data_IF_020325404005
#
_entry.id   IF_020325404005
#
_cell.length_a   1.000
_cell.length_b   1.000
_cell.length_c   1.000
_cell.angle_alpha   90.00
_cell.angle_beta   90.00
_cell.angle_gamma   90.00
#
_symmetry.space_group_name_H-M   'P 1'
#
loop_
_entity.id
_entity.type
_entity.pdbx_description
1 polymer ?
#
# COMPACT_ATOMS: atom_id res chain seq x y z
N UNK A 1 -9.75 -1.69 -9.03
CA UNK A 1 -9.50 -0.73 -8.46
C UNK A 1 -9.73 -0.99 -6.74
N UNK A 2 -8.46 -1.34 -5.87
CA UNK A 2 -9.07 -1.38 -4.41
C UNK A 2 -9.00 -0.70 -3.26
N UNK A 3 -10.27 -0.26 -2.45
CA UNK A 3 -10.50 0.50 -1.11
C UNK A 3 -9.14 -0.24 -0.25
N UNK A 4 -8.33 0.72 -0.01
CA UNK A 4 -7.77 0.54 1.48
C UNK A 4 -8.44 1.21 2.44
N UNK A 5 -8.63 1.08 3.21
CA UNK A 5 -8.78 2.13 4.63
C UNK A 5 -8.68 1.13 5.89
N UNK A 6 -7.68 2.01 6.45
CA UNK A 6 -7.35 2.20 7.85
C UNK A 6 -8.18 3.27 8.94
N UNK A 7 -9.19 2.54 9.57
CA UNK A 7 -10.05 3.52 10.24
C UNK A 7 -9.18 4.14 11.36
N UNK A 8 -8.24 3.69 12.00
CA UNK A 8 -7.44 4.20 12.91
C UNK A 8 -6.30 3.67 13.25
N UNK A 9 -5.18 4.49 12.48
CA UNK A 9 -3.54 4.69 13.08
C UNK A 9 -3.48 5.11 14.13
N UNK A 10 -2.40 4.73 15.05
CA UNK A 10 -1.07 5.64 16.19
C UNK A 10 -1.39 7.08 15.62
N UNK A 11 -2.32 7.63 16.71
CA UNK A 11 -1.82 9.16 16.79
C UNK A 11 -3.01 10.11 15.45
N UNK A 12 -4.46 9.23 15.87
CA UNK A 12 -5.54 9.80 15.20
C UNK A 12 -5.37 10.43 13.78
N UNK A 13 -4.79 9.31 13.33
CA UNK A 13 -4.53 9.30 11.40
C UNK A 13 -5.36 8.08 10.78
N UNK A 14 -6.16 8.65 9.94
CA UNK A 14 -7.43 7.83 8.96
C UNK A 14 -6.46 8.44 7.17
N UNK A 15 -6.49 7.15 6.70
CA UNK A 15 -6.11 6.74 5.37
C UNK A 15 -6.94 6.33 4.15
N UNK A 16 -7.49 7.11 3.54
CA UNK A 16 -8.22 6.50 2.46
C UNK A 16 -7.22 6.49 0.77
N UNK A 17 -6.98 4.94 0.44
CA UNK A 17 -6.64 5.08 -0.30
C UNK A 17 -6.61 4.17 -1.89
N UNK A 18 -6.65 4.42 -3.15
CA UNK A 18 -6.75 2.82 -3.86
C UNK A 18 -5.14 2.43 -3.93
N UNK A 19 -5.48 1.64 -4.43
CA UNK A 19 -3.77 0.61 -4.47
C UNK A 19 -4.42 -0.47 -5.27
N UNK A 20 -3.15 -0.08 -6.72
CA UNK A 20 -3.52 -0.43 -7.74
C UNK A 20 -1.68 -1.78 -8.29
N UNK A 21 -2.16 -3.11 -8.27
CA UNK A 21 -0.83 -3.81 -8.40
C UNK A 21 -1.10 -4.14 -9.51
N UNK A 22 0.23 -3.89 -10.84
CA UNK A 22 0.20 -4.45 -11.98
C UNK A 22 1.63 -5.58 -12.09
N UNK A 23 1.42 -7.04 -12.60
CA UNK A 23 2.29 -7.55 -12.50
C UNK A 23 2.51 -7.94 -14.08
N UNK A 24 3.50 -7.57 -14.53
CA UNK A 24 4.05 -8.15 -15.90
C UNK A 24 5.19 -9.36 -16.20
N UNK A 25 4.81 -9.73 -17.36
CA UNK A 25 5.48 -11.11 -18.15
C UNK A 25 6.55 -10.95 -18.00
N UNK A 26 7.45 -10.05 -17.70
CA UNK A 26 9.02 -10.46 -18.08
C UNK A 26 9.42 -10.16 -16.01
N UNK A 27 9.05 -10.31 -15.46
CA UNK A 27 8.92 -10.59 -13.91
C UNK A 27 9.21 -8.92 -13.36
N UNK A 28 8.73 -7.93 -13.83
CA UNK A 28 8.63 -6.46 -13.61
C UNK A 28 7.21 -6.39 -12.89
N UNK A 29 7.13 -5.39 -11.78
CA UNK A 29 5.72 -4.77 -11.53
C UNK A 29 5.60 -3.44 -11.15
N UNK A 30 4.64 -3.38 -11.04
CA UNK A 30 4.19 -1.64 -10.39
C UNK A 30 3.48 -1.61 -9.23
N UNK A 31 3.26 -0.52 -8.19
CA UNK A 31 2.47 -0.74 -6.89
C UNK A 31 2.20 1.12 -7.06
N UNK A 32 1.38 0.98 -7.44
CA UNK A 32 0.41 2.42 -7.55
C UNK A 32 -0.64 2.94 -6.33
N UNK A 33 -0.11 3.92 -5.50
CA UNK A 33 -0.56 4.05 -4.53
C UNK A 33 -1.23 5.59 -4.27
N UNK A 34 -2.51 6.17 -4.56
CA UNK A 34 -2.73 7.44 -4.27
C UNK A 34 -4.10 7.17 -3.11
N UNK A 35 -4.16 8.53 -2.50
CA UNK A 35 -5.17 8.20 -1.52
C UNK A 35 -4.83 9.84 -0.45
N UNK A 36 -5.67 10.03 0.55
CA UNK A 36 -5.86 11.40 1.10
C UNK A 36 -5.64 10.26 2.84
N UNK A 37 -3.99 11.26 3.22
CA UNK A 37 -4.28 11.31 4.65
C UNK A 37 -4.69 12.09 5.36
N UNK A 38 -5.69 12.16 6.44
CA UNK A 38 -6.57 13.08 7.39
C UNK A 38 -5.24 12.95 8.65
N UNK A 39 -5.46 13.53 9.31
CA UNK A 39 -4.79 13.76 10.79
C UNK A 39 -5.15 14.55 11.55
N UNK A 40 -6.01 14.61 12.60
CA UNK A 40 -6.72 14.94 13.68
C UNK A 40 -5.90 15.78 14.63
N UNK A 41 -5.99 16.86 14.60
CA UNK A 41 -4.77 17.75 15.41
C UNK A 41 -5.85 17.93 16.98
N UNK A 42 -5.99 17.41 17.79
CA UNK A 42 -6.90 17.91 18.83
C UNK A 42 -8.17 16.87 18.85
N UNK A 43 -9.39 17.33 20.09
CA UNK A 43 -10.61 17.14 19.82
C UNK A 43 -11.49 17.72 19.23
N UNK A 44 -11.35 18.89 18.38
CA UNK A 44 -12.53 19.60 17.36
C UNK A 44 -11.92 19.43 16.03
N UNK A 45 -13.27 19.04 15.18
CA UNK A 45 -13.29 19.12 13.88
C UNK A 45 -12.67 19.71 12.95
N UNK A 46 -12.24 21.02 13.15
CA UNK A 46 -11.47 22.50 12.76
C UNK A 46 -10.15 22.18 12.79
N UNK A 47 -9.31 21.02 13.43
CA UNK A 47 -7.76 20.81 13.03
C UNK A 47 -7.26 19.61 12.60
N UNK A 48 -7.87 19.71 11.06
CA UNK A 48 -7.65 18.46 10.57
C UNK A 48 -6.93 19.27 9.46
N UNK A 49 -5.33 18.38 9.17
CA UNK A 49 -4.69 18.60 8.34
C UNK A 49 -4.96 17.45 6.96
N UNK A 50 -4.73 17.77 5.53
CA UNK A 50 -4.46 17.13 4.81
C UNK A 50 -3.90 16.49 3.93
N UNK A 51 -3.22 15.48 3.60
CA UNK A 51 -1.89 15.13 3.03
C UNK A 51 -2.51 14.23 1.97
N UNK A 52 -1.67 14.15 0.54
CA UNK A 52 -2.05 13.62 -0.49
C UNK A 52 -0.68 12.52 -0.63
N UNK A 53 -1.24 11.56 -0.92
CA UNK A 53 -0.10 10.16 -0.98
C UNK A 53 -0.51 10.08 -2.42
N UNK A 54 0.82 9.64 -3.34
CA UNK A 54 1.11 10.13 -4.62
C UNK A 54 2.02 9.01 -5.16
N UNK A 55 2.59 7.72 -4.99
CA UNK A 55 3.70 7.16 -4.82
C UNK A 55 3.37 5.83 -6.18
N UNK A 56 4.66 5.72 -7.10
CA UNK A 56 4.34 4.56 -8.09
C UNK A 56 5.80 3.94 -6.95
N UNK A 57 6.00 2.76 -7.44
CA UNK A 57 6.82 1.71 -6.59
C UNK A 57 7.24 0.76 -7.90
N UNK A 58 7.93 0.99 -8.62
CA UNK A 58 8.56 -0.47 -9.86
C UNK A 58 9.72 -1.45 -9.14
N UNK A 59 9.40 -2.48 -9.42
CA UNK A 59 9.89 -3.80 -8.81
C UNK A 59 10.15 -4.78 -9.55
N UNK A 60 11.01 -5.52 -9.12
CA UNK A 60 11.12 -7.23 -9.84
C UNK A 60 10.78 -8.12 -9.36
N UNK A 61 9.77 -8.96 -9.26
CA UNK A 61 9.57 -9.70 -8.88
C UNK A 61 9.56 -11.23 -9.30
N UNK A 62 9.67 -12.28 -8.46
CA UNK A 62 9.51 -13.77 -8.56
C UNK A 62 8.60 -14.28 -7.73
N UNK A 63 7.64 -15.51 -8.47
CA UNK A 63 6.67 -16.66 -8.38
C UNK A 63 7.66 -17.40 -7.42
N UNK A 64 6.88 -17.73 -5.94
CA UNK A 64 7.54 -18.90 -5.19
C UNK A 64 6.00 -19.70 -5.19
N UNK A 65 6.39 -20.89 -4.26
CA UNK A 65 5.19 -21.96 -4.29
C UNK A 65 4.27 -21.31 -2.94
N UNK A 66 3.25 -21.71 -2.92
CA UNK A 66 1.95 -21.84 -2.01
C UNK A 66 1.37 -20.34 -2.36
N UNK A 67 1.63 -19.29 -3.33
CA UNK A 67 1.12 -18.01 -4.17
C UNK A 67 1.96 -17.03 -2.85
N UNK A 68 3.22 -17.12 -2.69
CA UNK A 68 3.83 -16.26 -2.49
C UNK A 68 4.59 -15.78 -3.70
N UNK A 69 5.46 -14.32 -3.25
CA UNK A 69 5.92 -13.68 -4.09
C UNK A 69 7.05 -12.65 -3.60
N UNK A 70 8.34 -12.90 -4.18
CA UNK A 70 8.96 -11.71 -3.65
C UNK A 70 9.25 -11.34 -3.87
N UNK A 71 9.28 -9.10 -3.76
CA UNK A 71 9.49 -8.29 -4.41
C UNK A 71 10.74 -8.03 -3.97
N UNK A 72 11.42 -7.57 -5.29
CA UNK A 72 13.21 -6.93 -4.81
C UNK A 72 13.11 -5.84 -5.52
N UNK A 73 14.48 -5.30 -6.02
CA UNK A 73 15.10 -4.18 -6.49
C UNK A 73 13.83 -2.91 -6.81
N UNK A 74 13.66 -2.16 -6.03
CA UNK A 74 12.60 -1.83 -5.87
C UNK A 74 12.71 -0.46 -5.93
N UNK A 75 11.88 0.55 -6.86
CA UNK A 75 12.29 2.02 -7.06
C UNK A 75 11.05 3.02 -6.65
N UNK A 76 11.28 3.49 -5.71
CA UNK A 76 10.04 4.35 -5.17
C UNK A 76 10.26 5.58 -6.07
N UNK A 77 9.21 6.58 -6.50
CA UNK A 77 8.84 7.66 -7.33
C UNK A 77 8.08 8.48 -6.55
N UNK A 78 7.90 9.44 -6.31
CA UNK A 78 6.88 10.65 -5.95
C UNK A 78 6.64 11.57 -6.99
N UNK A 79 5.42 11.97 -6.90
CA UNK A 79 4.90 13.22 -7.37
C UNK A 79 4.64 14.15 -6.88
N UNK A 80 5.07 15.10 -7.20
CA UNK A 80 4.92 16.77 -6.67
C UNK A 80 4.17 16.76 -5.61
N UNK A 81 2.68 16.58 -5.82
CA UNK A 81 2.34 16.88 -4.41
C UNK A 81 2.33 15.72 -3.31
N UNK A 82 2.61 14.73 -3.80
CA UNK A 82 3.07 13.95 -2.36
C UNK A 82 4.05 14.63 -1.45
N UNK A 83 3.61 15.13 0.06
CA UNK A 83 4.33 15.80 0.79
C UNK A 83 4.81 14.86 2.17
N UNK A 84 4.20 13.44 1.91
CA UNK A 84 4.61 12.06 3.15
C UNK A 84 6.03 11.91 2.83
N UNK A 85 6.06 12.15 4.05
CA UNK A 85 7.85 11.61 4.24
C UNK A 85 7.30 9.54 4.41
N UNK A 86 9.07 9.40 3.98
CA UNK A 86 9.32 7.76 3.48
C UNK A 86 8.85 7.02 4.82
N UNK A 87 9.49 7.64 6.12
CA UNK A 87 9.21 7.04 7.52
C UNK A 87 7.88 7.04 7.46
N UNK A 88 6.68 7.76 7.80
CA UNK A 88 5.53 7.74 7.68
C UNK A 88 4.87 6.74 6.77
N UNK A 89 5.35 7.01 5.50
CA UNK A 89 5.04 5.45 4.58
C UNK A 89 5.29 4.30 5.10
N UNK A 90 6.48 4.17 5.39
CA UNK A 90 7.04 2.24 5.25
C UNK A 90 6.10 2.15 6.69
N UNK A 91 5.86 3.24 7.77
CA UNK A 91 5.55 2.55 9.22
C UNK A 91 3.68 2.40 8.89
N UNK A 92 2.96 3.06 8.25
CA UNK A 92 1.84 3.11 8.33
C UNK A 92 1.00 2.39 7.07
N UNK A 93 1.47 2.89 5.63
CA UNK A 93 1.29 2.66 4.48
C UNK A 93 1.57 1.28 3.68
N UNK A 94 2.52 0.99 3.47
CA UNK A 94 3.14 -0.03 2.61
C UNK A 94 4.86 -0.17 3.55
N UNK A 95 5.73 -0.99 4.07
CA UNK A 95 6.79 -0.68 4.39
C UNK A 95 7.58 -1.14 3.40
N UNK A 96 8.50 -0.08 2.24
CA UNK A 96 9.51 -0.62 1.49
C UNK A 96 10.71 -0.33 2.23
N UNK A 97 11.24 -0.23 3.74
CA UNK A 97 12.35 -0.52 4.41
C UNK A 97 13.16 -1.17 4.03
N UNK A 98 12.73 -2.69 3.21
CA UNK A 98 13.74 -4.11 3.12
C UNK A 98 14.25 -4.39 1.93
N UNK A 99 15.35 -4.35 1.71
CA UNK A 99 15.42 -4.63 0.13
C UNK A 99 14.76 -6.04 -0.78
N UNK A 100 14.14 -6.82 0.49
CA UNK A 100 13.43 -7.90 -0.36
C UNK A 100 12.44 -8.20 0.69
N UNK A 101 10.92 -8.45 -0.02
CA UNK A 101 9.67 -8.58 0.67
C UNK A 101 8.61 -9.76 0.32
N UNK A 102 8.58 -10.21 0.97
CA UNK A 102 7.39 -11.48 0.32
C UNK A 102 6.51 -11.19 1.02
N UNK A 103 5.47 -11.14 -0.14
CA UNK A 103 3.74 -11.29 0.06
C UNK A 103 3.17 -12.34 -0.27
N UNK A 104 1.95 -12.65 -0.02
CA UNK A 104 1.03 -13.66 -0.39
C UNK A 104 -0.07 -13.09 -1.38
N UNK A 105 -0.29 -14.10 -2.31
CA UNK A 105 -1.42 -13.14 -2.99
C UNK A 105 -2.52 -14.37 -2.79
N UNK A 106 -3.25 -14.23 -2.52
CA UNK A 106 -4.68 -15.34 -2.25
C UNK A 106 -5.72 -14.86 -2.95
N UNK A 107 -6.63 -15.74 -3.50
CA UNK A 107 -8.08 -15.65 -4.33
C UNK A 107 -8.60 -16.04 -2.96
N UNK A 108 -9.74 -15.23 -2.68
CA UNK A 108 -10.79 -16.01 -1.51
C UNK A 108 -12.32 -15.29 -2.34
N UNK A 109 -12.67 -16.42 -2.92
CA UNK A 109 -14.14 -16.02 -3.63
C UNK A 109 -13.78 -15.21 -4.33
N UNK A 110 -14.67 -13.94 -4.25
CA UNK A 110 -14.83 -13.01 -5.12
C UNK A 110 -13.59 -11.43 -5.02
N UNK A 111 -12.36 -12.25 -3.94
CA UNK A 111 -11.77 -11.22 -3.92
C UNK A 111 -10.30 -11.57 -3.73
N UNK A 112 -9.41 -10.96 -3.95
CA UNK A 112 -7.76 -11.19 -3.88
C UNK A 112 -7.63 -10.11 -2.24
N UNK A 113 -6.93 -11.56 -1.37
CA UNK A 113 -6.15 -11.05 -0.46
C UNK A 113 -4.55 -10.81 -0.64
N UNK A 114 -4.04 -9.44 -0.62
CA UNK A 114 -2.45 -9.04 -0.43
C UNK A 114 -2.22 -9.01 1.04
N UNK A 115 -0.70 -10.22 1.31
CA UNK A 115 -0.84 -10.35 2.74
C UNK A 115 0.83 -10.80 2.70
N UNK A 116 1.57 -10.02 4.03
CA UNK A 116 2.94 -10.26 4.67
C UNK A 116 2.69 -11.98 4.90
N UNK A 117 4.23 -12.65 5.28
CA UNK A 117 4.05 -13.68 6.08
C UNK A 117 3.06 -13.96 7.56
N UNK A 118 3.18 -12.73 8.18
CA UNK A 118 2.83 -12.01 9.40
C UNK A 118 1.44 -11.72 9.42
N UNK A 119 0.58 -11.38 8.29
CA UNK A 119 -0.92 -10.49 8.73
C UNK A 119 -1.38 -10.07 7.24
N UNK A 120 -2.56 -10.10 6.80
CA UNK A 120 -2.87 -9.60 5.78
C UNK A 120 -2.78 -7.68 5.90
N UNK A 121 -2.45 -7.66 4.95
CA UNK A 121 -2.35 -6.33 4.49
C UNK A 121 -3.28 -5.48 3.75
N UNK A 122 -3.73 -6.39 2.76
CA UNK A 122 -5.12 -5.63 1.67
C UNK A 122 -5.39 -6.49 1.34
N UNK A 123 -7.07 -6.63 1.17
CA UNK A 123 -8.21 -6.85 0.25
C UNK A 123 -8.66 -6.75 -0.63
N UNK A 124 -8.53 -6.90 -1.84
CA UNK A 124 -9.34 -6.54 -2.96
C UNK A 124 -10.29 -7.22 -3.80
N UNK A 125 -11.76 -6.39 -3.12
CA UNK A 125 -13.07 -7.26 -3.74
C UNK A 125 -13.72 -7.14 -4.94
N UNK A 126 -13.48 -7.69 -5.54
CA UNK A 126 -14.38 -7.73 -6.87
C UNK A 126 -15.84 -7.46 -6.99
N UNK A 127 -16.46 -6.38 -7.18
CA UNK A 127 -17.62 -6.04 -7.22
C UNK A 127 -18.59 -6.51 -8.44
N UNK A 128 -19.36 -7.48 -8.48
CA UNK A 128 -19.71 -8.41 -9.57
C UNK A 128 -20.77 -7.20 -9.64
#
# INVERSE_FOLDING_TARGET
MSHYSAPLLPGNISIRSNITIDLRKNNTGSLYISGVLEKKQGDTEQSKTSSAILREIEFDYSIEDNGFISIYNTEVYHLASDKISDDFFNSNVFDLSLPNRKVKIKKINNSWLLSTPFSPIMMCVNKN
#
